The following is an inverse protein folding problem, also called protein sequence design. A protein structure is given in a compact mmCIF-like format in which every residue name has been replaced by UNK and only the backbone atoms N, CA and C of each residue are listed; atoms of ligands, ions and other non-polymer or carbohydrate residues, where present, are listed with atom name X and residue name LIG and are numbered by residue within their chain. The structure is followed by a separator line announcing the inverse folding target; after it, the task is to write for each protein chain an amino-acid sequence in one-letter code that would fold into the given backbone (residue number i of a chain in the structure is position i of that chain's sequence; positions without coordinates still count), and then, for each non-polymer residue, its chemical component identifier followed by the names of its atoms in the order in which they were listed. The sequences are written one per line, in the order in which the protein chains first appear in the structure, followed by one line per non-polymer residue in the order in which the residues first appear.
data_IF_920853661809
#
_entry.id   IF_920853661809
#
_cell.length_a   1.000
_cell.length_b   1.000
_cell.length_c   1.000
_cell.angle_alpha   90.00
_cell.angle_beta   90.00
_cell.angle_gamma   90.00
#
_symmetry.space_group_name_H-M   'P 1'
#
loop_
_entity.id
_entity.type
_entity.pdbx_description
1 polymer ?
#
# COMPACT_ATOMS: atom_id res chain seq x y z
N UNK A 1 26.81 -7.57 8.42
CA UNK A 1 26.97 -7.16 9.72
C UNK A 1 28.04 -6.45 9.65
N UNK A 2 28.02 -4.99 10.08
CA UNK A 2 29.29 -4.38 10.26
C UNK A 2 29.34 -3.87 11.63
N UNK A 3 29.95 -4.13 12.97
CA UNK A 3 29.69 -3.45 14.05
C UNK A 3 30.29 -2.14 13.70
N UNK A 4 30.11 -0.87 13.93
CA UNK A 4 30.32 0.70 14.52
C UNK A 4 30.17 0.66 15.26
N UNK A 5 31.10 1.82 16.41
CA UNK A 5 31.52 2.42 17.24
C UNK A 5 31.42 3.74 16.97
N UNK A 6 30.57 4.42 18.43
CA UNK A 6 31.09 6.09 18.49
C UNK A 6 31.91 6.66 19.36
N UNK A 7 32.57 7.79 18.78
CA UNK A 7 33.40 8.54 19.56
C UNK A 7 33.82 8.27 21.04
N UNK A 8 33.13 7.84 21.92
CA UNK A 8 32.89 7.15 23.12
C UNK A 8 32.84 6.20 23.25
N UNK A 9 33.13 5.40 22.19
CA UNK A 9 33.79 3.38 22.35
C UNK A 9 31.79 2.93 22.67
N UNK A 10 30.94 3.19 22.30
CA UNK A 10 29.85 2.56 22.52
C UNK A 10 29.02 1.82 21.21
N UNK A 11 29.02 0.63 21.10
CA UNK A 11 28.73 -0.52 19.69
C UNK A 11 27.30 -0.02 19.75
N UNK A 12 27.40 0.21 18.08
CA UNK A 12 25.88 0.21 17.49
C UNK A 12 25.80 -0.17 16.48
N UNK A 13 24.72 -1.28 16.08
CA UNK A 13 24.50 -2.14 14.38
C UNK A 13 23.87 -1.03 13.48
N UNK A 14 24.99 -0.80 12.87
CA UNK A 14 24.58 -0.64 11.39
C UNK A 14 24.11 -1.76 10.58
N UNK A 15 22.47 -1.82 10.74
CA UNK A 15 21.73 -2.39 9.48
C UNK A 15 21.59 -2.02 8.36
N UNK A 16 22.07 -2.68 7.20
CA UNK A 16 22.29 -2.66 6.10
C UNK A 16 21.02 -2.78 5.27
N UNK A 17 20.03 -3.45 6.19
CA UNK A 17 18.55 -2.82 5.54
C UNK A 17 18.08 -1.47 5.01
N UNK A 18 19.09 -0.80 5.14
CA UNK A 18 18.51 0.83 4.55
C UNK A 18 18.88 0.91 3.02
N UNK A 19 19.65 -0.28 2.59
CA UNK A 19 19.74 -0.35 1.11
C UNK A 19 18.78 -1.05 0.50
N UNK A 20 18.03 -1.77 1.09
CA UNK A 20 16.82 -2.79 0.64
C UNK A 20 15.62 -1.90 0.60
N UNK A 21 15.33 -0.33 0.82
CA UNK A 21 14.58 0.54 0.63
C UNK A 21 14.53 1.11 -0.11
N UNK A 22 14.09 0.30 -1.43
CA UNK A 22 13.55 1.27 -2.98
C UNK A 22 13.31 2.20 -3.00
N UNK A 23 13.89 3.51 -2.52
CA UNK A 23 12.94 4.67 -2.03
C UNK A 23 12.60 5.55 -3.81
N UNK A 24 11.84 5.06 -4.38
CA UNK A 24 11.55 5.77 -5.46
C UNK A 24 11.19 7.24 -5.34
N UNK A 25 12.22 7.75 -6.14
CA UNK A 25 12.72 9.17 -5.60
C UNK A 25 12.06 10.07 -6.99
N UNK A 26 11.66 11.29 -7.06
CA UNK A 26 12.08 12.23 -8.31
C UNK A 26 10.85 11.93 -9.12
N UNK A 27 10.82 11.98 -10.92
CA UNK A 27 9.43 11.60 -12.04
C UNK A 27 9.09 10.77 -11.34
N UNK A 28 9.93 9.14 -11.31
CA UNK A 28 9.83 8.24 -11.48
C UNK A 28 7.82 7.82 -10.14
N UNK A 29 8.93 8.59 -9.22
CA UNK A 29 7.21 8.24 -8.38
C UNK A 29 6.62 8.93 -8.44
N UNK A 30 6.61 10.21 -8.81
CA UNK A 30 5.37 10.80 -9.72
C UNK A 30 4.66 10.38 -10.61
N UNK A 31 5.26 9.26 -11.40
CA UNK A 31 4.56 8.59 -12.34
C UNK A 31 4.03 7.70 -11.91
N UNK A 32 4.62 6.67 -10.65
CA UNK A 32 3.85 5.54 -9.95
C UNK A 32 2.87 6.44 -9.32
N UNK A 33 2.68 7.39 -8.74
CA UNK A 33 1.91 8.14 -8.12
C UNK A 33 0.55 8.38 -8.70
N UNK A 34 0.94 9.13 -9.99
CA UNK A 34 -0.46 9.46 -11.17
C UNK A 34 -0.85 8.00 -11.36
N UNK A 35 0.00 6.70 -12.18
CA UNK A 35 -0.68 5.18 -12.30
C UNK A 35 -1.52 4.76 -11.35
N UNK A 36 -1.28 4.66 -9.87
CA UNK A 36 -1.61 4.16 -8.71
C UNK A 36 -2.76 5.14 -8.63
N UNK A 37 -3.31 6.41 -9.04
CA UNK A 37 -4.26 7.00 -8.69
C UNK A 37 -5.56 6.73 -9.57
N UNK A 38 -5.03 6.64 -11.06
CA UNK A 38 -5.66 6.28 -11.96
C UNK A 38 -6.33 5.15 -12.12
N UNK A 39 -5.68 3.99 -11.61
CA UNK A 39 -6.10 2.97 -11.41
C UNK A 39 -7.46 2.60 -10.32
N UNK A 40 -6.91 3.61 -9.20
CA UNK A 40 -7.74 3.72 -8.35
C UNK A 40 -9.17 4.12 -8.43
N UNK A 41 -8.97 5.43 -9.19
CA UNK A 41 -10.09 6.36 -9.40
C UNK A 41 -10.72 5.14 -10.90
N UNK A 42 -10.24 4.29 -11.65
CA UNK A 42 -11.24 4.35 -13.10
C UNK A 42 -11.85 2.91 -12.36
N UNK A 43 -11.72 1.94 -10.67
CA UNK A 43 -12.79 0.81 -10.27
C UNK A 43 -13.47 1.89 -9.47
N UNK A 44 -12.97 2.97 -8.99
CA UNK A 44 -14.38 3.95 -8.39
C UNK A 44 -15.30 4.10 -9.53
N UNK A 45 -15.11 5.01 -10.55
CA UNK A 45 -15.90 5.23 -11.62
C UNK A 45 -17.36 4.50 -11.34
N UNK A 46 -17.02 3.05 -11.70
CA UNK A 46 -18.49 2.24 -11.41
C UNK A 46 -19.29 2.43 -10.68
N UNK A 47 -18.84 2.80 -9.62
CA UNK A 47 -19.36 2.60 -7.95
C UNK A 47 -20.13 3.71 -8.01
N UNK A 48 -20.05 4.85 -9.02
CA UNK A 48 -20.22 6.63 -7.81
C UNK A 48 -21.92 6.66 -8.51
N UNK A 49 -22.66 6.96 -7.75
CA UNK A 49 -23.96 7.38 -8.46
C UNK A 49 -25.04 6.31 -7.90
N UNK A 50 -26.80 6.84 -8.37
CA UNK A 50 -27.35 5.82 -7.54
C UNK A 50 -27.58 5.09 -8.62
N UNK A 51 -26.94 4.69 -9.62
CA UNK A 51 -26.77 3.52 -10.36
C UNK A 51 -25.39 3.03 -10.55
N UNK A 52 -24.61 3.22 -9.37
CA UNK A 52 -23.48 2.53 -9.01
C UNK A 52 -23.35 0.91 -9.22
N UNK A 53 -22.37 0.37 -9.28
CA UNK A 53 -22.28 -1.22 -9.37
C UNK A 53 -21.47 -1.66 -8.01
N UNK A 54 -21.73 -2.69 -7.45
CA UNK A 54 -21.21 -3.51 -6.48
C UNK A 54 -19.93 -3.86 -7.47
N UNK A 55 -18.90 -4.40 -6.30
CA UNK A 55 -17.89 -5.22 -6.53
C UNK A 55 -17.95 -6.38 -5.47
N UNK A 56 -17.29 -7.50 -6.39
CA UNK A 56 -16.92 -8.62 -5.75
C UNK A 56 -15.74 -8.88 -5.62
N UNK A 57 -15.18 -9.02 -3.89
CA UNK A 57 -14.02 -8.38 -3.49
C UNK A 57 -13.67 -10.12 -2.73
N UNK A 58 -12.52 -10.72 -2.86
CA UNK A 58 -12.08 -11.93 -2.54
C UNK A 58 -10.88 -12.09 -1.76
N UNK A 59 -11.39 -12.26 -0.32
CA UNK A 59 -10.03 -12.54 0.95
C UNK A 59 -9.26 -13.31 0.75
N UNK A 60 -8.10 -13.56 1.04
CA UNK A 60 -6.87 -14.15 1.17
C UNK A 60 -7.01 -15.41 1.55
N UNK A 61 -8.04 -15.45 2.66
CA UNK A 61 -8.69 -17.02 3.27
C UNK A 61 -9.81 -17.41 2.29
N UNK A 62 -10.23 -17.00 0.99
CA UNK A 62 -11.07 -17.51 -0.40
C UNK A 62 -12.59 -16.96 0.39
N UNK A 63 -12.62 -15.96 1.43
CA UNK A 63 -14.13 -14.80 1.94
C UNK A 63 -14.53 -14.45 0.37
N UNK A 64 -15.81 -14.15 -0.13
CA UNK A 64 -16.12 -13.67 -0.97
C UNK A 64 -17.53 -12.26 -0.43
N UNK A 65 -16.86 -11.14 -0.49
CA UNK A 65 -17.95 -10.25 0.05
C UNK A 65 -18.36 -9.37 -1.44
N UNK A 66 -19.31 -9.27 -1.33
CA UNK A 66 -19.73 -8.58 -2.64
C UNK A 66 -20.82 -7.25 -2.09
N UNK A 67 -19.87 -5.66 -2.08
CA UNK A 67 -20.25 -4.22 -1.83
C UNK A 67 -19.67 -3.69 -2.49
N UNK A 68 -20.19 -2.38 -2.21
CA UNK A 68 -19.81 -1.04 -2.84
C UNK A 68 -18.47 -1.22 -2.61
N UNK A 69 -17.32 0.04 -3.49
CA UNK A 69 -15.42 -0.63 -3.21
C UNK A 69 -15.41 -0.09 -2.67
N UNK A 70 -15.56 1.76 -1.96
CA UNK A 70 -15.65 2.41 -0.53
C UNK A 70 -15.47 1.64 0.39
N UNK A 71 -16.89 1.03 0.89
CA UNK A 71 -17.39 0.31 1.88
C UNK A 71 -16.36 -0.60 1.94
N UNK A 72 -16.57 -1.88 1.12
CA UNK A 72 -15.36 -3.03 1.08
C UNK A 72 -13.77 -2.81 1.86
N UNK A 73 -13.34 -1.84 0.60
CA UNK A 73 -11.84 -1.27 0.88
C UNK A 73 -11.86 -1.12 2.60
N UNK A 74 -12.48 -0.25 2.94
CA UNK A 74 -12.43 0.16 4.47
C UNK A 74 -12.39 -0.98 5.54
N UNK A 75 -13.39 -2.06 5.01
CA UNK A 75 -13.42 -3.23 5.90
C UNK A 75 -12.26 -3.67 5.94
N UNK A 76 -12.11 -4.25 4.60
CA UNK A 76 -10.78 -4.78 4.20
C UNK A 76 -9.30 -4.63 4.88
N UNK A 77 -9.25 -3.62 4.96
CA UNK A 77 -8.00 -2.82 5.41
C UNK A 77 -8.39 -2.67 7.02
N UNK A 78 -9.63 -2.98 7.33
CA UNK A 78 -9.40 -2.75 8.77
C UNK A 78 -9.78 -4.20 9.25
N UNK A 79 -9.89 -5.32 8.86
CA UNK A 79 -9.85 -7.02 9.11
C UNK A 79 -8.03 -7.10 8.86
N UNK A 80 -7.36 -6.56 8.46
CA UNK A 80 -6.17 -6.84 8.04
C UNK A 80 -5.23 -6.63 8.83
N UNK A 81 -5.23 -6.09 10.05
CA UNK A 81 -4.24 -5.80 11.18
C UNK A 81 -4.50 -6.59 12.29
#
# INVERSE_FOLDING_TARGET
MALAFDEFGRPFIILREQDQKTRLRGIDAQKANIAAGKAVARILRSSLGPKGMDKMLQGPDGDVTISSFLTSLISYLRLGS
#
